data_IF_272769948240
#
_entry.id   IF_272769948240
#
_cell.length_a   1.000
_cell.length_b   1.000
_cell.length_c   1.000
_cell.angle_alpha   90.00
_cell.angle_beta   90.00
_cell.angle_gamma   90.00
#
_symmetry.space_group_name_H-M   'P 1'
#
loop_
_entity.id
_entity.type
_entity.pdbx_description
1 polymer ?
#
# COMPACT_ATOMS: atom_id res chain seq x y z
N UNK A 1 2.28 11.19 38.44
CA UNK A 1 2.74 11.68 37.02
C UNK A 1 1.85 12.40 36.56
N UNK A 2 2.04 14.11 35.73
CA UNK A 2 1.43 14.67 35.24
C UNK A 2 1.68 14.09 34.04
N UNK A 3 0.09 13.83 33.02
CA UNK A 3 -0.23 13.41 31.92
C UNK A 3 0.20 14.14 31.15
N UNK A 4 1.70 13.87 29.90
CA UNK A 4 1.49 14.29 28.97
C UNK A 4 1.09 15.31 27.83
N UNK A 5 1.11 16.45 27.70
CA UNK A 5 0.27 16.89 26.44
C UNK A 5 1.23 16.65 25.33
N UNK A 6 1.30 16.53 24.27
CA UNK A 6 1.92 17.01 22.82
C UNK A 6 0.74 17.55 22.17
N UNK A 7 1.44 19.17 21.40
CA UNK A 7 0.58 19.80 20.90
C UNK A 7 1.08 19.62 19.43
N UNK A 8 1.32 20.94 18.71
CA UNK A 8 1.59 21.01 17.30
C UNK A 8 3.26 20.74 17.48
N UNK A 9 3.48 19.93 16.07
CA UNK A 9 5.27 19.71 16.04
C UNK A 9 5.31 18.16 16.09
N UNK A 10 4.47 17.25 16.30
CA UNK A 10 4.81 15.86 16.21
C UNK A 10 3.48 15.09 15.27
N UNK A 11 3.77 13.82 15.26
CA UNK A 11 3.10 13.07 14.39
C UNK A 11 1.68 12.68 14.83
N UNK A 12 1.48 13.00 16.55
CA UNK A 12 -0.40 12.77 16.98
C UNK A 12 -0.49 13.94 18.17
N UNK A 13 -1.62 14.82 18.56
CA UNK A 13 -1.73 15.29 19.39
C UNK A 13 -2.02 14.11 20.51
N UNK A 14 -1.17 14.67 21.95
CA UNK A 14 -2.01 13.89 22.98
C UNK A 14 -2.71 14.89 23.91
N UNK A 15 -3.82 14.67 24.10
CA UNK A 15 -4.58 15.48 24.92
C UNK A 15 -5.04 14.40 26.47
N UNK A 16 -4.54 15.12 27.23
CA UNK A 16 -5.41 15.08 28.46
C UNK A 16 -6.65 15.18 28.97
N UNK A 17 -8.01 13.94 28.97
CA UNK A 17 -9.04 14.07 29.08
C UNK A 17 -9.39 14.58 30.64
N UNK A 18 -10.77 14.56 31.06
CA UNK A 18 -11.17 15.30 31.85
C UNK A 18 -11.72 14.08 32.97
N UNK A 19 -11.53 12.76 32.43
CA UNK A 19 -11.76 11.38 32.70
C UNK A 19 -10.50 10.40 33.14
N UNK A 20 -10.80 9.76 34.12
CA UNK A 20 -10.13 8.68 34.82
C UNK A 20 -8.47 8.80 34.27
N UNK A 21 -7.77 9.68 34.30
CA UNK A 21 -6.06 9.32 34.04
C UNK A 21 -5.93 9.28 32.04
N UNK A 22 -7.21 9.60 31.44
CA UNK A 22 -7.04 9.06 29.91
C UNK A 22 -6.46 10.22 28.91
N UNK A 23 -5.76 9.54 27.98
CA UNK A 23 -5.75 10.76 26.97
C UNK A 23 -6.37 10.53 25.90
N UNK A 24 -6.56 11.52 24.80
CA UNK A 24 -7.13 11.68 23.64
C UNK A 24 -5.71 11.80 23.20
N UNK A 25 -5.84 10.28 21.99
CA UNK A 25 -4.84 10.51 20.81
C UNK A 25 -5.48 10.59 19.56
N UNK A 26 -4.98 11.30 18.97
CA UNK A 26 -5.47 11.88 17.50
C UNK A 26 -4.14 12.72 16.42
N UNK A 27 -4.67 12.01 15.16
CA UNK A 27 -4.45 12.61 14.06
C UNK A 27 -4.94 13.01 12.60
N UNK A 28 -4.65 13.66 12.34
CA UNK A 28 -5.32 14.12 10.57
C UNK A 28 -4.44 13.86 9.25
N UNK A 29 -4.62 13.19 8.32
CA UNK A 29 -3.80 13.78 6.99
C UNK A 29 -4.86 13.42 5.92
N UNK A 30 -4.19 14.07 4.58
CA UNK A 30 -4.47 14.17 3.47
C UNK A 30 -3.56 14.29 2.07
N UNK A 31 -3.63 13.37 1.21
CA UNK A 31 -3.27 13.81 -0.05
C UNK A 31 -3.81 13.25 -1.08
N UNK A 32 -3.24 13.83 -2.28
CA UNK A 32 -3.51 13.70 -3.53
C UNK A 32 -3.39 12.04 -4.28
N UNK A 33 -3.99 11.84 -5.58
CA UNK A 33 -4.05 10.33 -5.77
C UNK A 33 -2.10 10.21 -6.67
N UNK A 34 -2.04 9.29 -6.41
CA UNK A 34 -0.33 8.88 -6.43
C UNK A 34 -0.20 7.50 -7.62
N UNK A 35 -1.47 7.00 -7.44
CA UNK A 35 -1.65 5.48 -7.78
C UNK A 35 -2.88 5.37 -8.82
N UNK A 36 -2.49 4.41 -9.92
CA UNK A 36 -3.59 4.60 -10.74
C UNK A 36 -5.36 3.32 -10.67
N UNK A 37 -5.04 2.53 -9.51
CA UNK A 37 -5.67 1.78 -8.57
C UNK A 37 -6.63 2.39 -7.66
N UNK A 38 -7.66 2.77 -7.73
CA UNK A 38 -8.44 3.93 -6.78
C UNK A 38 -8.48 2.74 -5.74
N UNK A 39 -8.71 1.33 -4.98
CA UNK A 39 -9.21 0.63 -4.72
C UNK A 39 -7.92 0.90 -3.55
N UNK A 40 -6.08 0.56 -4.31
CA UNK A 40 -5.37 0.58 -3.67
C UNK A 40 -4.95 1.98 -3.05
N UNK A 41 -5.11 2.87 -4.07
CA UNK A 41 -5.18 4.40 -3.20
C UNK A 41 -6.08 4.80 -1.99
N UNK A 42 -7.51 3.97 -1.82
CA UNK A 42 -8.09 4.18 -0.51
C UNK A 42 -7.21 3.47 0.79
N UNK A 43 -6.71 2.31 0.28
CA UNK A 43 -5.64 1.72 1.32
C UNK A 43 -4.93 2.17 1.85
N UNK A 44 -4.03 3.07 1.14
CA UNK A 44 -3.32 3.53 1.21
C UNK A 44 -3.19 4.85 1.76
N UNK A 45 -4.48 5.72 1.43
CA UNK A 45 -5.12 7.06 1.86
C UNK A 45 -5.27 6.75 3.46
N UNK A 46 -6.04 5.60 3.55
CA UNK A 46 -6.41 5.12 5.82
C UNK A 46 -5.07 4.90 5.89
N UNK A 47 -4.17 4.21 5.44
CA UNK A 47 -3.11 3.14 6.03
C UNK A 47 -2.17 4.42 6.81
N UNK A 48 -1.97 5.73 5.33
CA UNK A 48 -1.46 7.26 5.67
C UNK A 48 -1.57 7.35 6.87
N UNK A 49 -3.20 8.20 7.40
CA UNK A 49 -3.89 8.34 8.28
C UNK A 49 -3.07 7.73 9.53
N UNK A 50 -3.57 6.24 9.73
CA UNK A 50 -3.20 5.34 10.57
C UNK A 50 -1.82 5.68 11.07
N UNK A 51 -1.18 6.03 10.51
CA UNK A 51 0.66 5.54 10.10
C UNK A 51 1.33 6.64 11.41
N UNK A 52 0.33 7.65 11.90
CA UNK A 52 1.24 8.62 13.03
C UNK A 52 0.48 8.60 14.20
N UNK A 53 -0.36 7.90 14.19
CA UNK A 53 -1.51 6.98 15.83
C UNK A 53 0.14 5.89 16.05
N UNK A 54 0.29 4.27 15.15
CA UNK A 54 1.32 3.87 15.02
C UNK A 54 2.58 4.15 15.24
N UNK A 55 3.32 5.86 14.90
CA UNK A 55 4.21 6.51 15.12
C UNK A 55 4.51 6.96 16.88
N UNK A 56 3.44 7.04 17.39
CA UNK A 56 3.26 7.05 18.89
C UNK A 56 3.28 5.58 19.66
N UNK A 57 3.75 4.68 19.07
CA UNK A 57 3.33 2.82 19.39
C UNK A 57 1.82 2.89 19.94
N UNK A 58 1.00 3.37 19.27
CA UNK A 58 -0.48 3.54 19.60
C UNK A 58 -1.07 2.28 18.91
N UNK A 59 -1.40 1.02 19.18
CA UNK A 59 -2.26 0.00 18.85
C UNK A 59 -3.09 -0.15 17.64
N UNK A 60 -3.77 0.69 18.92
CA UNK A 60 -5.53 0.66 18.29
C UNK A 60 -6.08 1.65 18.25
N UNK A 61 -7.52 1.65 17.41
CA UNK A 61 -8.03 2.88 16.81
C UNK A 61 -9.13 3.20 16.94
N UNK A 62 -9.92 3.33 17.70
CA UNK A 62 -11.29 3.49 18.08
C UNK A 62 -12.10 4.54 17.40
N UNK A 63 -11.91 4.84 16.66
CA UNK A 63 -12.73 5.56 15.05
C UNK A 63 -11.93 6.07 14.66
N UNK A 64 -12.19 6.00 12.91
CA UNK A 64 -12.20 6.76 11.69
C UNK A 64 -12.77 7.55 11.00
N UNK A 65 -12.21 8.96 10.73
CA UNK A 65 -13.49 9.96 9.70
C UNK A 65 -12.51 9.39 8.51
N UNK A 66 -13.28 9.38 7.24
CA UNK A 66 -13.17 9.56 6.20
C UNK A 66 -12.76 11.31 5.35
N UNK A 67 -11.88 11.69 4.70
CA UNK A 67 -12.19 13.20 4.19
C UNK A 67 -11.89 12.16 2.59
N UNK A 68 -13.02 12.94 2.03
CA UNK A 68 -13.11 13.32 0.39
C UNK A 68 -12.79 14.36 -0.19
N UNK A 69 -12.29 14.70 -1.45
CA UNK A 69 -12.52 15.81 -2.25
C UNK A 69 -12.54 15.13 -3.58
N UNK A 70 -13.76 15.39 -4.55
CA UNK A 70 -14.14 14.34 -5.59
C UNK A 70 -13.52 15.46 -6.52
N UNK A 71 -13.04 15.32 -7.58
CA UNK A 71 -12.45 15.96 -8.60
C UNK A 71 -13.74 16.50 -9.63
N UNK A 72 -13.70 18.27 -9.87
CA UNK A 72 -14.60 18.23 -10.34
C UNK A 72 -14.43 18.12 -11.66
N UNK A 73 -12.91 17.42 -12.52
CA UNK A 73 -12.50 17.12 -13.30
C UNK A 73 -13.31 15.67 -14.13
N UNK A 74 -13.44 14.92 -13.03
CA UNK A 74 -14.71 13.45 -13.52
C UNK A 74 -15.67 13.71 -13.90
N UNK A 75 -16.17 13.06 -14.98
CA UNK A 75 -17.58 12.27 -15.42
C UNK A 75 -17.91 11.76 -14.31
N UNK A 76 -19.05 12.05 -14.33
CA UNK A 76 -20.49 11.43 -13.30
C UNK A 76 -19.76 9.93 -13.49
N UNK A 77 -19.65 9.35 -14.68
CA UNK A 77 -19.19 7.57 -14.85
C UNK A 77 -18.05 7.71 -14.31
N UNK A 78 -17.28 8.26 -14.46
CA UNK A 78 -16.06 7.92 -13.81
C UNK A 78 -16.05 7.82 -12.24
N UNK A 79 -16.52 9.05 -11.84
CA UNK A 79 -17.28 9.40 -10.19
C UNK A 79 -17.76 8.06 -9.62
N UNK A 80 -18.60 7.68 -10.18
CA UNK A 80 -19.71 6.28 -10.01
C UNK A 80 -18.99 5.15 -9.95
N UNK A 81 -17.65 4.85 -10.21
CA UNK A 81 -16.52 4.01 -10.44
C UNK A 81 -15.55 3.70 -9.15
N UNK A 82 -14.74 5.21 -9.63
CA UNK A 82 -13.84 5.32 -8.68
C UNK A 82 -13.73 6.03 -7.53
N UNK A 83 -15.03 6.88 -6.96
CA UNK A 83 -15.43 6.99 -5.99
C UNK A 83 -15.72 5.09 -4.87
N UNK A 84 -16.45 4.64 -5.50
CA UNK A 84 -16.74 3.10 -4.78
C UNK A 84 -15.77 2.71 -4.25
N UNK A 85 -14.55 2.73 -5.14
CA UNK A 85 -13.63 1.81 -5.16
C UNK A 85 -12.78 2.49 -3.63
N UNK A 86 -12.33 3.85 -4.21
CA UNK A 86 -11.64 4.64 -3.21
C UNK A 86 -12.29 4.60 -1.75
N UNK A 87 -13.57 4.30 -1.67
CA UNK A 87 -14.27 4.22 0.08
C UNK A 87 -14.02 2.73 0.36
N UNK A 88 -13.89 2.05 -0.76
CA UNK A 88 -13.98 0.16 -0.20
C UNK A 88 -12.60 0.03 0.06
N UNK A 89 -11.43 0.51 -0.56
CA UNK A 89 -10.39 0.11 -0.18
C UNK A 89 -9.83 1.01 1.38
N UNK A 90 -10.59 2.29 1.52
CA UNK A 90 -10.76 2.76 2.68
C UNK A 90 -10.69 1.98 3.91
N UNK A 91 -12.31 1.63 3.51
CA UNK A 91 -12.78 0.49 4.54
C UNK A 91 -12.33 -0.55 4.80
N UNK A 92 -11.44 -0.96 3.82
CA UNK A 92 -11.15 -2.53 3.98
C UNK A 92 -9.79 -2.66 4.55
N UNK A 93 -9.01 -1.38 4.50
CA UNK A 93 -7.68 -1.09 5.49
C UNK A 93 -8.69 -0.44 6.70
N UNK A 94 -9.28 0.15 6.77
CA UNK A 94 -9.85 0.28 8.30
C UNK A 94 -9.76 -0.68 9.18
N UNK A 95 -10.59 -1.72 8.35
CA UNK A 95 -11.11 -3.15 8.72
C UNK A 95 -9.90 -4.45 9.26
N UNK A 96 -8.60 -3.93 8.55
CA UNK A 96 -7.35 -4.28 8.52
C UNK A 96 -6.78 -4.03 9.91
N UNK A 97 -6.90 -2.54 10.02
CA UNK A 97 -6.54 -1.81 11.31
C UNK A 97 -7.56 -2.55 12.69
N UNK A 98 -8.23 -3.31 12.60
CA UNK A 98 -9.39 -3.79 13.73
C UNK A 98 -10.16 -2.33 13.85
N UNK A 99 -10.53 -0.89 13.32
CA UNK A 99 -11.20 -0.13 13.33
C UNK A 99 -12.48 -0.32 12.69
N UNK A 100 -13.15 1.06 12.19
CA UNK A 100 -14.02 1.44 11.40
C UNK A 100 -14.48 2.84 11.09
N UNK A 101 -14.65 2.47 9.95
CA UNK A 101 -14.71 4.53 9.56
C UNK A 101 -16.35 5.15 9.60
N UNK A 102 -16.54 5.62 10.69
CA UNK A 102 -18.19 6.18 11.41
C UNK A 102 -18.71 7.22 10.95
N UNK A 103 -18.02 7.82 10.05
CA UNK A 103 -18.76 9.30 9.42
C UNK A 103 -17.14 9.92 9.06
N UNK A 104 -17.33 11.04 8.04
CA UNK A 104 -16.44 11.65 7.38
C UNK A 104 -16.88 13.08 6.79
N UNK A 105 -16.67 13.25 5.79
CA UNK A 105 -17.14 14.60 4.66
C UNK A 105 -16.17 14.60 3.45
N UNK A 106 -17.51 14.23 2.32
CA UNK A 106 -17.49 14.62 1.25
C UNK A 106 -17.68 15.78 0.03
N UNK A 107 -17.03 16.21 -0.35
CA UNK A 107 -17.08 17.61 -1.38
C UNK A 107 -16.69 17.28 -2.70
N UNK A 108 -16.92 18.83 -3.20
CA UNK A 108 -16.65 18.68 -4.65
C UNK A 108 -15.71 19.63 -4.60
N UNK A 109 -14.21 19.63 -5.45
CA UNK A 109 -12.81 20.11 -5.17
C UNK A 109 -12.15 20.17 -6.89
N UNK A 110 -11.24 21.29 -7.26
CA UNK A 110 -11.05 21.05 -8.50
C UNK A 110 -9.80 19.46 -8.57
N UNK A 111 -9.58 19.17 -7.13
CA UNK A 111 -8.21 18.37 -7.66
C UNK A 111 -9.18 17.38 -6.16
N UNK A 112 -8.73 15.69 -7.04
CA UNK A 112 -9.12 14.56 -6.18
C UNK A 112 -8.22 14.70 -4.55
N UNK A 113 -8.72 14.38 -3.34
CA UNK A 113 -7.91 14.53 -2.01
C UNK A 113 -8.57 13.34 -1.15
N UNK A 114 -7.65 12.55 -0.63
CA UNK A 114 -8.11 11.51 -0.07
C UNK A 114 -7.00 11.56 1.18
N UNK A 115 -7.75 11.37 2.71
CA UNK A 115 -7.53 11.49 3.92
C UNK A 115 -8.39 10.71 4.95
N UNK A 116 -8.21 11.43 5.95
CA UNK A 116 -9.34 11.17 7.27
C UNK A 116 -8.44 11.53 8.36
N UNK A 117 -9.05 11.23 9.46
CA UNK A 117 -8.83 11.19 11.07
C UNK A 117 -8.53 9.85 11.54
N UNK A 118 -7.86 9.92 12.27
CA UNK A 118 -7.71 8.40 13.34
C UNK A 118 -7.75 9.22 14.92
N UNK A 119 -8.62 8.57 15.54
CA UNK A 119 -8.67 9.38 17.15
C UNK A 119 -9.08 8.06 18.24
N UNK A 120 -8.17 8.17 19.22
CA UNK A 120 -8.35 6.86 20.30
C UNK A 120 -8.02 7.75 22.04
N UNK A 121 -8.64 6.57 22.70
CA UNK A 121 -8.55 7.48 23.49
C UNK A 121 -7.69 5.85 24.66
N UNK A 122 -6.49 6.97 25.27
CA UNK A 122 -5.49 6.03 25.60
C UNK A 122 -4.96 5.77 27.13
N UNK A 123 -4.63 4.63 27.80
CA UNK A 123 -4.01 5.10 28.99
C UNK A 123 -2.48 4.91 28.84
N UNK A 124 -1.96 5.75 29.67
CA UNK A 124 -0.53 6.35 29.82
C UNK A 124 0.60 5.13 29.31
N UNK A 125 0.27 3.87 29.50
CA UNK A 125 0.89 3.00 29.04
C UNK A 125 1.03 2.19 27.68
N UNK A 126 0.07 2.99 27.34
CA UNK A 126 -0.58 2.43 25.61
C UNK A 126 0.16 3.08 24.55
N UNK A 127 0.67 4.38 24.98
CA UNK A 127 1.45 4.83 24.02
C UNK A 127 2.73 5.39 24.22
N UNK A 128 3.58 5.84 23.51
CA UNK A 128 5.07 5.75 23.94
C UNK A 128 5.48 7.46 23.76
N UNK A 129 5.55 8.36 24.23
CA UNK A 129 6.08 9.79 23.99
C UNK A 129 7.55 9.86 23.09
N UNK A 130 7.48 10.39 22.11
CA UNK A 130 9.10 10.36 20.87
C UNK A 130 9.97 11.33 21.43
N UNK A 131 10.49 11.13 22.69
CA UNK A 131 11.53 11.99 23.40
C UNK A 131 12.46 11.84 24.12
N UNK A 132 12.59 10.31 24.31
CA UNK A 132 13.63 9.25 25.32
C UNK A 132 15.08 9.20 24.55
N UNK A 133 15.04 9.50 23.28
CA UNK A 133 16.32 8.48 22.61
C UNK A 133 17.40 9.20 23.74
N UNK A 134 18.56 8.35 23.73
CA UNK A 134 19.84 8.19 24.19
C UNK A 134 20.96 8.19 23.70
N UNK A 135 22.15 8.71 24.18
CA UNK A 135 23.50 8.08 23.17
C UNK A 135 23.98 6.85 23.21
N UNK A 136 23.88 5.78 22.16
CA UNK A 136 24.11 4.37 22.08
C UNK A 136 22.98 3.72 21.53
N UNK A 137 21.80 4.64 21.62
CA UNK A 137 20.44 4.23 20.82
C UNK A 137 20.98 3.67 19.45
N UNK A 138 20.17 3.03 18.67
CA UNK A 138 20.08 2.86 17.02
C UNK A 138 18.68 3.51 16.17
N UNK A 139 18.89 3.65 15.35
CA UNK A 139 17.79 4.28 14.41
C UNK A 139 17.35 2.99 13.30
N UNK A 140 15.70 2.57 13.24
CA UNK A 140 15.65 1.15 12.48
C UNK A 140 14.03 2.10 11.91
N UNK A 141 14.68 1.62 10.60
CA UNK A 141 13.76 1.98 9.80
C UNK A 141 12.85 1.07 9.08
N UNK A 142 11.23 0.79 9.04
CA UNK A 142 10.66 0.17 9.07
C UNK A 142 10.26 -0.67 7.62
N UNK A 143 9.60 0.48 6.56
CA UNK A 143 9.80 0.19 4.97
C UNK A 143 11.14 1.05 4.40
N UNK A 144 10.96 0.51 2.85
CA UNK A 144 11.86 0.97 2.30
C UNK A 144 11.62 2.29 1.41
N UNK A 145 12.44 3.34 1.14
CA UNK A 145 12.51 4.69 0.29
C UNK A 145 12.30 4.33 -0.85
N UNK A 146 11.88 5.66 -1.47
CA UNK A 146 11.77 5.66 -2.98
C UNK A 146 10.58 5.29 -3.44
N UNK A 147 9.26 5.49 -2.76
CA UNK A 147 8.04 5.83 -3.14
C UNK A 147 7.65 6.60 -3.90
N UNK A 148 8.18 7.79 -4.08
CA UNK A 148 7.68 9.06 -4.94
C UNK A 148 8.39 8.76 -6.09
N UNK A 149 9.51 8.17 -6.27
CA UNK A 149 10.27 7.83 -7.34
C UNK A 149 9.85 6.45 -8.23
N UNK A 150 9.18 5.75 -7.86
CA UNK A 150 8.48 4.61 -7.97
C UNK A 150 6.94 5.01 -9.02
N UNK A 151 6.43 5.84 -8.07
CA UNK A 151 5.39 6.25 -9.00
C UNK A 151 5.82 7.21 -10.05
N UNK A 152 6.15 8.60 -9.63
CA UNK A 152 6.67 9.37 -10.92
C UNK A 152 7.13 8.37 -11.97
N UNK A 153 7.73 7.44 -12.16
CA UNK A 153 8.79 6.35 -13.02
C UNK A 153 7.70 5.63 -13.47
N UNK A 154 7.09 4.76 -13.08
CA UNK A 154 5.14 4.58 -13.35
C UNK A 154 4.92 5.22 -14.66
N UNK A 155 4.34 6.54 -13.96
CA UNK A 155 3.42 7.55 -14.57
C UNK A 155 4.73 8.17 -15.89
N UNK A 156 5.41 8.05 -15.89
CA UNK A 156 6.50 8.34 -16.97
C UNK A 156 6.32 7.37 -18.33
N UNK A 157 6.07 6.50 -17.59
CA UNK A 157 5.55 5.10 -19.09
C UNK A 157 5.26 5.57 -20.35
N UNK A 158 3.45 6.22 -19.92
CA UNK A 158 2.79 6.75 -20.51
C UNK A 158 3.29 9.01 -20.93
N UNK A 159 4.86 9.14 -20.25
CA UNK A 159 5.15 10.25 -20.85
C UNK A 159 6.32 10.00 -21.85
N UNK A 160 6.54 9.82 -23.16
CA UNK A 160 7.52 9.63 -23.82
C UNK A 160 8.70 11.21 -23.47
N UNK A 161 8.39 11.92 -23.43
CA UNK A 161 9.63 13.18 -23.05
C UNK A 161 10.18 12.58 -21.68
N UNK A 162 9.27 12.21 -20.26
CA UNK A 162 9.98 11.72 -19.61
C UNK A 162 10.71 10.20 -19.16
N UNK A 163 10.05 9.44 -19.93
CA UNK A 163 10.40 8.23 -20.09
C UNK A 163 12.09 8.31 -20.80
N UNK A 164 12.15 8.89 -21.61
CA UNK A 164 13.70 9.10 -22.21
C UNK A 164 14.73 9.67 -21.05
N UNK A 165 14.24 10.53 -20.45
CA UNK A 165 15.36 10.65 -19.51
C UNK A 165 16.03 9.31 -18.55
N UNK A 166 14.81 8.14 -18.19
CA UNK A 166 15.31 7.02 -17.52
C UNK A 166 15.50 5.74 -18.26
N UNK A 167 15.27 5.37 -19.37
CA UNK A 167 14.88 4.56 -20.20
C UNK A 167 16.59 3.83 -20.47
N UNK A 168 17.49 4.78 -20.23
CA UNK A 168 18.99 3.78 -20.52
C UNK A 168 19.26 3.74 -19.25
N UNK A 169 18.64 3.45 -17.92
CA UNK A 169 19.16 3.80 -16.64
C UNK A 169 17.84 2.24 -16.31
N UNK A 170 17.09 2.03 -16.20
CA UNK A 170 15.66 1.19 -16.12
C UNK A 170 14.97 0.44 -16.90
N UNK A 171 14.61 -0.29 -16.98
CA UNK A 171 13.78 -1.32 -17.95
C UNK A 171 12.09 -0.82 -17.41
N UNK A 172 11.38 -1.06 -18.31
CA UNK A 172 10.18 -1.26 -18.12
C UNK A 172 9.67 -1.81 -16.91
N UNK A 173 9.91 -3.55 -17.44
CA UNK A 173 9.82 -4.08 -16.19
C UNK A 173 9.96 -3.91 -14.62
N UNK A 174 11.79 -3.05 -14.63
CA UNK A 174 11.99 -2.78 -12.94
C UNK A 174 10.96 -1.73 -12.82
N UNK A 175 10.54 -0.71 -13.90
CA UNK A 175 9.78 0.12 -13.21
C UNK A 175 8.24 -0.39 -12.40
N UNK A 176 7.65 -1.20 -13.33
CA UNK A 176 6.03 -1.92 -12.65
C UNK A 176 6.80 -2.62 -11.58
N UNK A 177 7.67 -3.28 -11.61
CA UNK A 177 8.26 -4.30 -10.26
C UNK A 177 8.33 -2.92 -9.13
N UNK A 178 8.89 -1.95 -9.33
CA UNK A 178 9.18 -0.69 -8.51
C UNK A 178 8.33 -0.05 -7.80
N UNK A 179 7.02 0.07 -9.03
CA UNK A 179 5.82 0.88 -8.89
C UNK A 179 4.63 -0.21 -7.97
N UNK A 180 4.73 -1.70 -7.57
CA UNK A 180 4.05 -2.57 -7.45
C UNK A 180 4.30 -3.03 -5.70
N UNK A 181 5.97 -2.69 -5.58
CA UNK A 181 6.19 -2.88 -4.40
C UNK A 181 6.63 -1.77 -3.42
N UNK A 182 6.21 -0.45 -4.15
CA UNK A 182 6.02 1.40 -3.79
C UNK A 182 4.34 1.02 -3.24
N UNK A 183 3.40 0.34 -4.02
CA UNK A 183 2.17 0.34 -3.59
C UNK A 183 1.75 -0.20 -2.34
N UNK A 184 2.44 -1.76 -2.63
CA UNK A 184 2.75 -2.85 -1.24
C UNK A 184 2.92 -2.18 -0.36
N UNK A 185 4.47 -1.22 0.04
CA UNK A 185 4.86 -0.70 1.13
C UNK A 185 3.77 -0.01 1.82
N UNK A 186 3.20 1.28 0.90
CA UNK A 186 2.51 1.93 1.06
C UNK A 186 0.95 2.00 2.12
N UNK A 187 0.56 0.28 1.23
CA UNK A 187 -0.78 0.06 1.86
C UNK A 187 -0.42 -0.77 2.88
N UNK A 188 0.58 -0.77 3.73
CA UNK A 188 1.10 -2.01 4.77
C UNK A 188 1.15 -1.01 5.56
N UNK A 189 -0.28 -1.33 6.77
CA UNK A 189 -0.05 -0.79 8.21
C UNK A 189 1.30 -0.81 9.26
N UNK A 190 1.85 0.09 9.68
CA UNK A 190 2.37 0.44 10.80
C UNK A 190 2.59 -0.49 12.30
N UNK A 191 1.29 -1.10 12.41
CA UNK A 191 0.81 -1.75 13.38
C UNK A 191 1.16 -2.78 13.80
N UNK A 192 2.25 -3.48 13.09
CA UNK A 192 3.01 -4.55 13.85
C UNK A 192 4.45 -3.57 14.35
N UNK A 193 4.70 -2.93 14.03
CA UNK A 193 6.06 -1.94 13.77
C UNK A 193 5.31 -1.43 15.48
N UNK A 194 4.35 -0.73 15.83
CA UNK A 194 3.78 -0.18 16.54
C UNK A 194 4.22 -0.88 17.99
N UNK A 195 2.94 -2.10 18.18
CA UNK A 195 3.17 -2.93 18.94
C UNK A 195 4.23 -3.59 19.56
N UNK A 196 5.32 -3.91 18.54
CA UNK A 196 6.64 -4.11 18.93
C UNK A 196 7.54 -3.20 19.50
N UNK A 197 7.22 -2.00 19.11
CA UNK A 197 8.38 -0.57 20.22
C UNK A 197 7.90 -0.80 21.64
N UNK A 198 6.71 -1.19 21.75
CA UNK A 198 6.48 -2.08 23.46
C UNK A 198 7.46 -2.90 24.03
N UNK A 199 7.12 -3.50 22.76
CA UNK A 199 7.88 -5.28 23.68
C UNK A 199 9.38 -5.06 23.75
N UNK A 200 10.24 -4.06 22.29
CA UNK A 200 11.42 -4.05 22.76
C UNK A 200 11.94 -2.79 23.19
N UNK A 201 11.02 -1.80 23.95
CA UNK A 201 11.41 -0.50 24.86
C UNK A 201 12.09 0.46 23.80
N UNK A 202 11.34 0.95 22.78
CA UNK A 202 11.37 1.93 21.93
C UNK A 202 11.67 3.23 22.85
N UNK A 203 12.42 4.10 22.52
CA UNK A 203 12.59 5.30 23.13
C UNK A 203 11.82 6.15 22.25
N UNK A 204 11.17 6.83 21.19
CA UNK A 204 10.13 7.32 20.84
C UNK A 204 10.42 7.05 18.92
N UNK A 205 9.44 7.63 18.46
CA UNK A 205 9.45 7.20 16.70
C UNK A 205 8.56 8.33 16.20
N UNK A 206 8.94 8.29 14.95
CA UNK A 206 8.25 9.25 13.70
C UNK A 206 7.90 8.25 12.46
N UNK A 207 7.11 8.70 12.11
CA UNK A 207 6.78 8.23 10.61
C UNK A 207 7.39 8.76 9.36
N UNK A 208 7.62 8.27 8.43
CA UNK A 208 8.54 8.95 7.39
C UNK A 208 7.31 8.99 5.93
N UNK A 209 6.71 10.85 6.12
CA UNK A 209 6.03 10.84 4.82
C UNK A 209 6.45 11.57 4.07
N UNK A 210 5.86 12.97 4.15
CA UNK A 210 6.30 13.96 2.90
C UNK A 210 7.70 15.46 3.20
N UNK A 211 7.76 14.84 4.11
CA UNK A 211 9.36 16.11 4.54
C UNK A 211 10.91 14.31 3.76
N UNK A 212 9.81 13.81 3.87
CA UNK A 212 11.51 12.51 3.72
C UNK A 212 12.08 12.10 4.91
N UNK A 213 12.93 11.12 4.52
CA UNK A 213 13.69 10.44 6.05
C UNK A 213 14.23 11.31 6.79
N UNK A 214 15.21 12.45 6.05
CA UNK A 214 15.86 13.59 7.18
C UNK A 214 15.64 14.53 7.21
N UNK A 215 13.69 14.94 6.72
CA UNK A 215 13.24 16.38 7.37
C UNK A 215 11.89 15.68 8.43
N UNK A 216 11.62 14.40 8.66
CA UNK A 216 11.54 13.21 9.56
C UNK A 216 12.13 13.19 10.69
N UNK A 217 13.57 12.45 10.62
CA UNK A 217 14.62 12.75 11.28
C UNK A 217 15.06 13.62 11.75
N UNK A 218 15.00 15.07 11.29
CA UNK A 218 15.29 16.43 12.06
C UNK A 218 14.27 16.56 13.06
N UNK A 219 13.10 16.19 12.41
CA UNK A 219 11.93 16.85 13.47
C UNK A 219 12.00 15.90 14.78
N UNK A 220 12.04 14.68 14.62
CA UNK A 220 12.39 14.01 16.04
C UNK A 220 13.52 14.31 17.00
N UNK A 221 14.29 14.32 15.97
CA UNK A 221 15.66 15.07 16.61
C UNK A 221 15.79 16.01 17.67
N UNK A 222 15.17 17.08 17.20
CA UNK A 222 14.65 18.70 17.87
C UNK A 222 13.84 18.47 19.23
N UNK A 223 12.72 16.84 18.76
CA UNK A 223 11.73 17.17 20.29
C UNK A 223 12.29 15.96 21.38
N UNK A 224 13.73 15.75 20.77
CA UNK A 224 14.28 15.17 22.10
C UNK A 224 14.61 15.78 23.44
N UNK A 225 14.40 15.20 24.46
CA UNK A 225 14.60 15.83 25.84
C UNK A 225 16.10 15.60 26.08
N UNK A 226 16.87 14.78 25.96
CA UNK A 226 18.41 14.73 25.64
C UNK A 226 19.01 15.39 24.49
N UNK A 227 20.52 15.87 25.35
CA UNK A 227 21.41 16.36 23.99
C UNK A 227 21.68 15.12 23.13
N UNK A 228 21.06 14.50 22.13
CA UNK A 228 21.73 13.66 21.57
C UNK A 228 21.23 13.98 19.58
N UNK A 229 21.69 13.41 18.79
CA UNK A 229 22.13 14.03 17.44
C UNK A 229 21.82 12.29 16.66
N UNK A 230 20.89 12.70 15.56
CA UNK A 230 20.79 11.09 14.91
C UNK A 230 21.53 11.52 13.64
N UNK A 231 22.43 9.97 12.74
CA UNK A 231 22.94 10.02 12.38
C UNK A 231 23.20 8.34 11.39
N UNK A 232 22.29 8.89 10.28
CA UNK A 232 22.40 8.02 9.38
C UNK A 232 23.28 7.78 8.40
N UNK A 233 23.08 6.30 8.27
CA UNK A 233 24.35 5.61 7.40
C UNK A 233 24.43 5.13 6.06
N UNK A 234 22.76 4.32 6.37
CA UNK A 234 22.49 3.46 5.33
C UNK A 234 21.09 3.70 5.13
N UNK A 235 20.53 3.52 3.46
CA UNK A 235 19.35 3.76 3.10
C UNK A 235 18.73 2.44 2.27
N UNK A 236 17.67 1.73 2.85
CA UNK A 236 16.59 0.97 2.44
C UNK A 236 16.24 1.60 1.19
N UNK A 237 16.38 1.14 -0.22
CA UNK A 237 15.70 1.92 -1.31
C UNK A 237 15.07 1.24 -2.10
N UNK A 238 13.83 1.05 -2.41
CA UNK A 238 13.46 -0.12 -3.59
C UNK A 238 14.32 -0.38 -4.47
N UNK A 239 14.69 -1.28 -5.15
CA UNK A 239 14.98 -1.59 -5.67
C UNK A 239 15.13 -0.74 -7.53
N UNK A 240 16.49 -0.45 -7.84
CA UNK A 240 16.67 0.29 -8.86
C UNK A 240 16.13 2.07 -8.82
N UNK A 241 15.30 2.13 -7.53
CA UNK A 241 14.71 3.56 -7.37
C UNK A 241 16.21 4.92 -6.96
N UNK A 242 17.09 4.22 -6.57
CA UNK A 242 17.89 5.35 -6.38
C UNK A 242 18.80 5.68 -7.40
N UNK A 243 18.82 4.33 -8.61
CA UNK A 243 19.91 4.76 -10.24
C UNK A 243 18.76 5.86 -10.92
N UNK A 244 17.26 5.51 -10.67
CA UNK A 244 16.37 6.58 -11.16
C UNK A 244 16.67 7.78 -10.73
N UNK A 245 16.29 7.97 -9.23
CA UNK A 245 16.63 9.18 -8.46
C UNK A 245 17.88 9.84 -9.31
N UNK A 246 18.81 9.44 -9.34
CA UNK A 246 20.43 9.48 -9.87
C UNK A 246 20.57 10.09 -11.41
N UNK A 247 19.34 9.89 -11.85
CA UNK A 247 19.07 9.91 -13.44
C UNK A 247 18.58 11.15 -13.81
N UNK A 248 17.47 11.14 -12.99
CA UNK A 248 16.89 12.50 -12.78
C UNK A 248 17.71 14.26 -12.42
N UNK A 249 18.73 13.66 -11.37
CA UNK A 249 19.75 14.37 -11.07
C UNK A 249 19.01 15.27 -9.26
N UNK A 250 18.93 16.30 -9.44
CA UNK A 250 18.23 16.71 -7.95
C UNK A 250 17.04 17.02 -8.10
N UNK A 251 15.88 16.12 -8.73
CA UNK A 251 14.66 16.35 -8.69
C UNK A 251 13.92 15.92 -7.72
N UNK A 252 14.10 14.45 -7.42
CA UNK A 252 14.19 14.25 -6.13
C UNK A 252 14.61 13.72 -4.86
N UNK A 253 15.99 14.22 -4.92
CA UNK A 253 16.76 14.39 -3.30
C UNK A 253 16.52 12.95 -2.58
N UNK A 254 16.64 11.89 -3.27
CA UNK A 254 16.07 10.49 -2.25
C UNK A 254 17.72 10.54 -1.71
N UNK A 255 18.81 10.42 -2.40
CA UNK A 255 19.15 10.20 -1.35
C UNK A 255 20.40 11.22 -0.41
N UNK A 256 19.38 12.67 -0.54
CA UNK A 256 19.44 13.71 0.68
C UNK A 256 18.77 13.43 1.36
N UNK A 257 17.59 12.30 1.64
CA UNK A 257 16.57 12.21 2.50
C UNK A 257 15.47 13.10 2.28
N UNK A 258 15.21 13.83 1.22
CA UNK A 258 14.16 14.70 0.97
C UNK A 258 13.31 14.44 -0.08
N UNK A 259 13.29 13.43 -0.60
CA UNK A 259 12.12 13.10 -1.51
C UNK A 259 11.11 12.61 -0.50
N UNK A 260 9.97 12.84 -1.17
CA UNK A 260 8.59 12.78 -0.33
C UNK A 260 8.78 11.21 -0.31
N UNK A 261 8.00 10.79 1.07
CA UNK A 261 7.97 9.26 1.23
C UNK A 261 5.98 9.05 1.39
N UNK A 262 5.02 8.27 1.01
CA UNK A 262 3.92 8.68 1.16
C UNK A 262 3.36 7.11 1.97
N UNK A 263 3.10 7.68 3.45
CA UNK A 263 2.57 5.96 4.45
C UNK A 263 3.52 5.48 4.31
N UNK A 264 4.70 6.26 4.81
CA UNK A 264 6.42 5.25 5.06
C UNK A 264 6.83 4.72 6.11
N UNK A 265 7.59 4.03 6.25
CA UNK A 265 7.80 3.10 7.60
C UNK A 265 7.78 3.91 8.44
N UNK A 266 8.05 3.21 10.19
CA UNK A 266 8.35 3.91 11.11
C UNK A 266 10.01 4.37 11.45
N UNK A 267 10.45 5.32 11.45
CA UNK A 267 11.57 5.83 12.03
C UNK A 267 11.82 5.44 13.44
N UNK A 268 12.39 4.69 13.90
CA UNK A 268 12.43 4.20 15.53
C UNK A 268 14.01 4.07 16.03
N UNK A 269 13.96 5.07 17.06
CA UNK A 269 15.02 5.15 18.38
C UNK A 269 14.62 3.91 18.94
N UNK A 270 15.14 2.38 19.06
CA UNK A 270 15.85 1.31 19.84
C UNK A 270 17.44 1.11 20.93
N UNK A 271 17.21 0.92 21.94
CA UNK A 271 18.39 0.53 22.15
C UNK A 271 18.73 -0.58 21.54
N UNK A 272 20.06 -0.67 21.62
CA UNK A 272 21.54 -1.27 20.80
C UNK A 272 20.98 -2.51 21.00
N UNK A 273 20.86 -3.25 21.77
CA UNK A 273 20.94 -4.57 22.18
C UNK A 273 19.29 -5.27 21.68
N UNK A 274 18.07 -4.14 21.61
CA UNK A 274 16.96 -4.98 21.45
C UNK A 274 16.66 -4.92 19.54
N UNK A 275 17.77 -3.96 19.05
CA UNK A 275 17.54 -3.45 17.36
C UNK A 275 17.61 -4.48 16.46
N UNK A 276 18.56 -5.93 17.29
CA UNK A 276 18.07 -6.92 16.44
C UNK A 276 17.19 -8.22 16.35
N UNK A 277 16.68 -8.04 17.67
CA UNK A 277 15.81 -8.78 17.78
C UNK A 277 14.56 -8.11 17.24
N UNK A 278 13.88 -6.36 17.28
CA UNK A 278 13.17 -6.24 16.92
C UNK A 278 12.76 -6.57 15.01
N UNK A 279 13.93 -6.10 14.40
CA UNK A 279 14.29 -6.29 12.98
C UNK A 279 13.56 -7.74 12.68
N UNK A 280 14.50 -8.82 13.52
CA UNK A 280 13.77 -10.39 13.22
C UNK A 280 12.38 -10.61 13.63
N UNK A 281 11.65 -9.75 14.80
CA UNK A 281 10.18 -10.21 14.77
C UNK A 281 9.47 -9.74 14.01
N UNK A 282 9.83 -8.37 13.53
CA UNK A 282 9.08 -7.97 12.39
C UNK A 282 8.74 -9.11 11.50
N UNK A 283 10.17 -9.51 10.59
CA UNK A 283 10.13 -9.93 9.28
C UNK A 283 9.79 -11.43 9.57
N UNK A 284 9.18 -11.64 10.66
CA UNK A 284 8.91 -13.14 11.18
C UNK A 284 7.08 -12.78 10.82
N UNK A 285 6.62 -11.49 11.60
CA UNK A 285 5.33 -11.34 11.45
C UNK A 285 4.44 -11.06 10.48
N UNK A 286 5.01 -10.07 9.52
CA UNK A 286 4.87 -9.66 8.73
C UNK A 286 5.40 -9.63 7.06
N UNK A 287 6.91 -10.80 7.17
CA UNK A 287 7.00 -11.49 6.23
C UNK A 287 8.20 -10.32 5.33
N UNK A 288 8.56 -8.71 6.12
CA UNK A 288 8.80 -7.85 5.83
C UNK A 288 10.22 -7.38 6.62
N UNK A 289 11.21 -7.26 5.86
CA UNK A 289 12.59 -6.75 6.75
C UNK A 289 12.38 -5.15 7.64
N UNK A 290 12.91 -5.30 8.72
CA UNK A 290 13.07 -3.60 8.88
C UNK A 290 14.69 -3.36 8.91
N UNK A 291 15.11 -2.32 9.13
CA UNK A 291 17.03 -2.12 9.00
C UNK A 291 17.05 -1.40 9.83
N UNK A 292 18.37 -1.19 10.51
CA UNK A 292 19.14 -0.48 11.47
C UNK A 292 19.50 0.63 10.41
N UNK A 293 19.27 1.56 10.22
CA UNK A 293 19.78 2.72 9.15
C UNK A 293 21.06 3.10 9.69
N UNK A 294 21.14 3.77 11.31
CA UNK A 294 21.65 4.69 11.62
C UNK A 294 22.19 4.86 13.75
N UNK A 295 22.26 5.66 13.84
CA UNK A 295 22.59 6.08 15.45
C UNK A 295 22.37 6.93 15.92
N UNK A 296 22.16 6.78 17.29
CA UNK A 296 22.43 8.00 17.74
C UNK A 296 23.51 8.28 19.06
N UNK A 297 24.13 9.97 18.58
CA UNK A 297 24.98 9.68 19.41
C UNK A 297 24.70 11.34 20.33
N UNK A 298 25.80 12.00 21.21
CA UNK A 298 26.21 13.17 21.65
C UNK A 298 25.70 13.76 20.49
N UNK A 299 24.87 15.43 21.00
CA UNK A 299 24.79 16.63 20.13
C UNK A 299 23.87 17.16 20.19
N UNK A 300 23.38 17.92 19.16
CA UNK A 300 22.39 19.79 19.28
C UNK A 300 21.12 19.21 19.16
N UNK A 301 20.35 17.89 19.26
CA UNK A 301 19.24 17.63 18.23
C UNK A 301 19.27 17.90 17.24
N UNK A 302 19.81 17.31 16.38
CA UNK A 302 19.97 17.60 14.89
C UNK A 302 20.03 16.15 14.66
N UNK A 303 19.59 16.06 13.05
CA UNK A 303 20.05 14.92 12.27
C UNK A 303 20.40 15.15 10.86
N UNK A 304 21.55 14.23 10.75
CA UNK A 304 22.02 14.20 9.12
C UNK A 304 22.45 12.75 8.26
N UNK A 305 22.22 12.53 7.35
CA UNK A 305 22.77 11.72 6.19
C UNK A 305 24.28 11.77 6.01
N UNK A 306 25.08 10.91 6.44
CA UNK A 306 26.57 11.11 5.98
C UNK A 306 26.38 11.32 4.82
N UNK A 307 27.68 11.76 3.97
CA UNK A 307 27.91 12.43 3.08
C UNK A 307 27.82 10.96 1.72
N UNK A 308 28.38 10.02 1.97
CA UNK A 308 28.29 8.54 1.38
C UNK A 308 27.70 7.49 2.12
N UNK A 309 26.01 7.49 1.87
CA UNK A 309 25.08 6.66 2.55
C UNK A 309 25.07 5.05 1.79
N UNK A 310 25.01 4.57 2.42
CA UNK A 310 25.53 3.01 1.74
C UNK A 310 23.57 2.32 1.29
N UNK A 311 23.42 2.43 -0.09
CA UNK A 311 22.23 2.22 -0.51
C UNK A 311 22.10 0.78 -0.19
N UNK A 312 20.96 0.41 0.43
CA UNK A 312 20.24 -1.05 0.23
C UNK A 312 19.76 -0.90 -0.39
N UNK A 313 19.05 -1.68 -1.77
CA UNK A 313 18.41 -2.32 -2.32
C UNK A 313 17.55 -2.91 -2.10
N UNK A 314 16.26 -2.98 -2.90
CA UNK A 314 15.29 -3.45 -1.85
C UNK A 314 14.55 -3.54 -2.90
N UNK A 315 14.36 -5.74 -3.32
CA UNK A 315 13.85 -6.01 -4.07
C UNK A 315 12.64 -6.04 -3.83
N UNK A 316 11.64 -6.39 -5.45
CA UNK A 316 10.22 -6.60 -5.07
C UNK A 316 10.18 -8.20 -4.49
N UNK A 317 8.97 -8.20 -3.59
CA UNK A 317 8.72 -9.79 -3.68
C UNK A 317 8.28 -10.56 -4.82
N UNK A 318 8.95 -11.64 -4.92
CA UNK A 318 8.24 -12.28 -5.90
C UNK A 318 7.27 -13.15 -5.16
N UNK A 319 5.74 -12.67 -5.72
CA UNK A 319 4.82 -13.33 -5.60
C UNK A 319 4.86 -14.88 -6.03
N UNK A 320 5.66 -15.45 -5.43
CA UNK A 320 5.59 -17.40 -5.62
C UNK A 320 4.76 -17.92 -5.91
N UNK A 321 3.96 -17.92 -7.21
CA UNK A 321 2.71 -18.76 -7.66
C UNK A 321 1.52 -18.06 -7.41
N UNK A 322 1.25 -17.16 -7.15
CA UNK A 322 0.36 -16.31 -6.93
C UNK A 322 0.13 -15.04 -8.21
N UNK A 323 -0.69 -15.93 -9.40
CA UNK A 323 -1.26 -15.49 -10.38
C UNK A 323 -2.11 -14.65 -10.34
N UNK A 324 -2.03 -13.28 -10.16
CA UNK A 324 -3.03 -12.75 -9.80
C UNK A 324 -4.36 -12.58 -10.47
N UNK A 325 -5.18 -13.72 -9.41
CA UNK A 325 -7.14 -13.26 -9.81
C UNK A 325 -7.45 -12.02 -9.92
N UNK A 326 -7.06 -11.25 -9.34
CA UNK A 326 -7.11 -9.89 -10.10
C UNK A 326 -7.31 -9.28 -11.26
N UNK A 327 -5.85 -9.61 -11.57
CA UNK A 327 -5.50 -9.45 -13.14
C UNK A 327 -6.25 -10.48 -14.26
N UNK A 328 -6.58 -11.53 -13.87
CA UNK A 328 -7.42 -12.37 -14.78
C UNK A 328 -9.05 -12.02 -14.87
N UNK A 329 -9.24 -11.58 -13.42
CA UNK A 329 -10.54 -11.12 -13.60
C UNK A 329 -10.88 -9.68 -14.05
N UNK A 330 -10.35 -8.48 -14.51
CA UNK A 330 -9.63 -7.25 -14.89
C UNK A 330 -9.75 -7.96 -16.30
N UNK A 331 -8.52 -8.59 -16.98
CA UNK A 331 -8.86 -9.31 -18.13
C UNK A 331 -9.68 -9.25 -18.55
N UNK A 332 -10.77 -10.45 -17.93
CA UNK A 332 -12.01 -11.26 -18.00
C UNK A 332 -13.06 -10.30 -17.81
N UNK A 333 -13.50 -9.25 -17.61
CA UNK A 333 -14.31 -8.25 -17.34
C UNK A 333 -14.76 -7.81 -19.07
N UNK A 334 -14.34 -7.69 -19.93
CA UNK A 334 -14.72 -7.75 -21.83
C UNK A 334 -14.44 -9.11 -22.07
N UNK A 335 -14.77 -10.22 -21.27
CA UNK A 335 -14.81 -11.67 -22.08
C UNK A 335 -16.25 -11.75 -22.54
N UNK A 336 -17.09 -10.95 -21.67
CA UNK A 336 -18.90 -11.02 -22.16
C UNK A 336 -18.98 -10.40 -23.65
N UNK A 337 -18.16 -10.47 -24.36
CA UNK A 337 -18.39 -9.45 -25.20
C UNK A 337 -17.70 -10.65 -26.28
N UNK A 338 -16.73 -11.88 -26.45
CA UNK A 338 -16.18 -12.83 -26.93
C UNK A 338 -17.05 -13.71 -26.44
N UNK A 339 -17.76 -14.29 -25.46
CA UNK A 339 -18.17 -15.50 -25.10
C UNK A 339 -20.14 -15.26 -26.34
N UNK A 340 -20.58 -14.73 -26.37
CA UNK A 340 -21.70 -14.42 -27.45
C UNK A 340 -21.25 -15.02 -29.04
N UNK A 341 -20.04 -14.55 -29.84
CA UNK A 341 -19.49 -14.90 -30.90
C UNK A 341 -19.07 -16.65 -30.36
N UNK A 342 -18.26 -17.07 -29.56
CA UNK A 342 -18.15 -18.23 -29.26
C UNK A 342 -19.02 -19.39 -29.33
N UNK A 343 -20.02 -18.99 -28.51
CA UNK A 343 -21.30 -20.07 -28.17
C UNK A 343 -22.21 -19.74 -29.87
N UNK A 344 -22.10 -18.96 -30.30
CA UNK A 344 -22.58 -18.76 -32.17
C UNK A 344 -21.58 -19.48 -32.94
N UNK A 345 -20.31 -19.53 -32.29
CA UNK A 345 -19.70 -20.75 -33.25
C UNK A 345 -19.78 -21.97 -32.81
N UNK A 346 -19.26 -22.16 -31.86
CA UNK A 346 -19.68 -24.00 -31.31
C UNK A 346 -21.15 -24.38 -31.91
N UNK A 347 -22.33 -23.35 -32.02
CA UNK A 347 -23.44 -23.76 -32.68
C UNK A 347 -23.47 -24.44 -33.79
N UNK A 348 -22.67 -23.12 -34.70
CA UNK A 348 -22.79 -23.26 -36.14
C UNK A 348 -21.72 -24.56 -36.69
N UNK A 349 -20.60 -24.48 -36.10
CA UNK A 349 -20.26 -25.77 -36.09
C UNK A 349 -20.42 -26.80 -35.88
N UNK A 350 -20.93 -27.41 -34.67
CA UNK A 350 -21.88 -28.56 -34.24
C UNK A 350 -22.84 -28.74 -35.32
N UNK A 351 -23.56 -28.10 -35.95
CA UNK A 351 -25.03 -28.08 -36.48
C UNK A 351 -24.71 -28.49 -38.16
N UNK A 352 -23.43 -27.63 -38.76
CA UNK A 352 -22.55 -28.21 -39.73
C UNK A 352 -21.99 -29.53 -40.05
N UNK A 353 -21.74 -30.27 -38.83
CA UNK A 353 -20.95 -31.39 -38.35
C UNK A 353 -22.23 -32.15 -38.77
N UNK A 354 -23.19 -31.92 -37.92
CA UNK A 354 -24.20 -33.07 -37.17
C UNK A 354 -25.54 -32.94 -38.90
N UNK A 355 -25.44 -32.16 -39.86
CA UNK A 355 -26.00 -31.87 -41.03
C UNK A 355 -25.09 -32.64 -41.99
N UNK A 356 -24.20 -32.63 -41.91
CA UNK A 356 -22.79 -32.67 -43.18
C UNK A 356 -22.69 -34.52 -42.89
N UNK A 357 -22.90 -34.75 -41.54
CA UNK A 357 -22.86 -36.55 -41.48
C UNK A 357 -24.33 -36.92 -41.30
N UNK A 358 -25.75 -36.60 -41.41
CA UNK A 358 -26.99 -36.85 -41.44
C UNK A 358 -27.35 -37.06 -43.08
N UNK A 359 -26.55 -36.00 -43.85
CA UNK A 359 -26.56 -36.29 -45.34
C UNK A 359 -25.94 -37.76 -45.75
N UNK A 360 -24.93 -37.83 -44.84
CA UNK A 360 -23.95 -38.89 -46.00
C UNK A 360 -23.56 -40.54 -44.98
N UNK A 361 -24.35 -40.32 -43.61
CA UNK A 361 -24.07 -41.61 -42.93
C UNK A 361 -24.90 -42.80 -43.05
N UNK A 362 -24.44 -43.78 -43.16
CA UNK A 362 -24.95 -45.31 -42.93
C UNK A 362 -25.56 -45.42 -41.96
N UNK A 363 -26.91 -45.78 -41.70
CA UNK A 363 -27.75 -45.74 -40.51
C UNK A 363 -27.39 -46.75 -39.28
N UNK A 364 -26.60 -47.63 -39.83
CA UNK A 364 -26.61 -49.08 -39.21
C UNK A 364 -24.91 -49.49 -39.18
N UNK A 365 -23.86 -48.57 -38.86
CA UNK A 365 -22.35 -49.00 -39.22
C UNK A 365 -22.04 -48.71 -37.60
N UNK A 366 -20.67 -49.50 -37.39
CA UNK A 366 -20.03 -48.81 -36.06
C UNK A 366 -19.64 -47.08 -36.21
N UNK A 367 -19.58 -47.03 -37.00
CA UNK A 367 -19.45 -45.37 -36.86
C UNK A 367 -20.47 -44.60 -37.02
N UNK A 368 -21.46 -44.77 -36.82
CA UNK A 368 -22.82 -44.08 -36.64
C UNK A 368 -22.89 -43.91 -35.03
N UNK A 369 -22.90 -45.16 -34.31
CA UNK A 369 -22.52 -45.05 -33.06
C UNK A 369 -21.36 -44.12 -32.23
N UNK A 370 -20.06 -44.43 -32.87
CA UNK A 370 -18.76 -43.51 -32.17
C UNK A 370 -19.10 -42.11 -33.16
N UNK A 371 -19.93 -41.67 -33.91
CA UNK A 371 -20.31 -40.17 -34.49
C UNK A 371 -20.97 -39.71 -32.88
N UNK A 372 -21.85 -40.15 -32.87
CA UNK A 372 -22.92 -39.68 -32.33
C UNK A 372 -22.74 -39.70 -31.06
N UNK A 373 -21.86 -40.32 -30.35
CA UNK A 373 -20.96 -40.26 -29.09
C UNK A 373 -19.97 -39.21 -28.81
N UNK A 374 -19.20 -38.90 -29.80
CA UNK A 374 -18.60 -37.77 -30.18
C UNK A 374 -18.99 -36.48 -29.82
N UNK A 375 -20.51 -36.17 -31.09
CA UNK A 375 -20.94 -35.34 -30.67
C UNK A 375 -21.71 -34.98 -29.48
N UNK A 376 -22.05 -35.70 -28.94
CA UNK A 376 -22.06 -35.47 -27.72
C UNK A 376 -21.68 -35.14 -26.48
N UNK A 377 -19.95 -35.48 -26.90
CA UNK A 377 -19.22 -35.31 -25.72
C UNK A 377 -19.09 -34.35 -25.83
N UNK A 378 -18.68 -33.40 -27.09
CA UNK A 378 -18.61 -31.86 -27.69
C UNK A 378 -19.74 -31.54 -26.85
N UNK A 379 -20.83 -31.14 -26.86
CA UNK A 379 -21.63 -30.60 -26.47
C UNK A 379 -21.39 -30.81 -24.89
N UNK A 380 -21.41 -31.73 -24.06
CA UNK A 380 -20.99 -32.02 -22.50
C UNK A 380 -20.30 -30.95 -22.18
N UNK A 381 -19.24 -31.03 -23.06
CA UNK A 381 -17.72 -30.50 -22.85
C UNK A 381 -18.25 -29.25 -22.82
N UNK A 382 -18.83 -28.59 -23.78
CA UNK A 382 -19.08 -26.84 -24.15
C UNK A 382 -19.97 -26.54 -22.97
N UNK A 383 -20.70 -27.47 -22.24
CA UNK A 383 -21.69 -26.66 -21.20
C UNK A 383 -20.68 -27.17 -19.90
N UNK A 384 -20.11 -28.22 -19.89
CA UNK A 384 -18.91 -28.30 -18.94
C UNK A 384 -18.27 -27.12 -18.31
N UNK A 385 -17.36 -26.49 -19.38
CA UNK A 385 -16.68 -25.56 -20.03
C UNK A 385 -17.45 -23.99 -19.79
N UNK A 386 -18.53 -24.03 -19.54
CA UNK A 386 -19.75 -22.53 -19.48
C UNK A 386 -19.92 -22.80 -18.31
N UNK A 387 -20.38 -23.85 -17.26
CA UNK A 387 -20.41 -23.71 -16.09
C UNK A 387 -19.61 -23.38 -15.25
N UNK A 388 -18.23 -23.92 -15.77
CA UNK A 388 -16.71 -23.50 -14.90
C UNK A 388 -16.38 -21.76 -15.08
N UNK A 389 -17.18 -21.14 -16.09
CA UNK A 389 -16.47 -19.89 -16.45
C UNK A 389 -17.57 -19.24 -15.45
N UNK A 390 -19.41 -19.68 -15.60
CA UNK A 390 -20.19 -19.31 -14.74
C UNK A 390 -19.93 -19.21 -13.09
N UNK A 391 -19.19 -20.74 -12.81
CA UNK A 391 -18.94 -20.31 -11.10
C UNK A 391 -17.84 -20.22 -11.19
N UNK A 392 -16.93 -19.96 -11.58
CA UNK A 392 -15.38 -19.62 -10.89
C UNK A 392 -15.55 -18.43 -11.46
N UNK A 393 -15.48 -17.76 -12.56
CA UNK A 393 -14.98 -16.69 -13.45
C UNK A 393 -15.91 -15.45 -13.79
N UNK A 394 -17.11 -15.25 -13.70
CA UNK A 394 -18.18 -14.94 -13.60
C UNK A 394 -18.24 -14.07 -12.41
N UNK A 395 -18.05 -12.65 -12.75
CA UNK A 395 -18.80 -11.81 -11.29
C UNK A 395 -20.11 -11.68 -10.81
N UNK A 396 -20.27 -12.55 -9.64
CA UNK A 396 -21.32 -12.22 -8.64
C UNK A 396 -22.18 -11.13 -9.23
N UNK A 397 -23.09 -10.87 -10.25
CA UNK A 397 -24.13 -9.94 -10.18
C UNK A 397 -24.82 -9.73 -8.02
N UNK A 398 -23.92 -9.26 -6.90
CA UNK A 398 -24.33 -8.80 -5.81
C UNK A 398 -24.72 -7.09 -6.25
N UNK A 399 -26.21 -7.02 -6.60
CA UNK A 399 -26.13 -5.78 -5.82
C UNK A 399 -26.58 -6.14 -4.86
N UNK A 400 -25.61 -5.21 -3.83
CA UNK A 400 -25.61 -4.74 -2.57
C UNK A 400 -25.77 -3.65 -2.53
N UNK A 401 -27.14 -2.91 -2.95
CA UNK A 401 -27.87 -1.75 -2.98
C UNK A 401 -29.65 -2.18 -2.11
N UNK A 402 -29.19 -2.06 -0.84
CA UNK A 402 -30.23 -1.95 0.15
C UNK A 402 -30.22 -1.14 1.42
N UNK A 403 -30.66 0.17 1.64
CA UNK A 403 -30.45 0.92 2.85
C UNK A 403 -28.99 0.99 2.87
#
# INVERSE_FOLDING_TARGET
MAIPRIGIGMDASVTPVRHGGLSLVQTTDFFYPLVDDPYMMGKIACTNVLSDLYAMGVTDCDNMLMLLGVSTKMTEKERDVVVPLIMRGFKDSALDAGTTVTGGQTVVNPWCTIGGVATTVCQPNEYIVPDNAVVGDVLVLTKPLGTQVAVNAHQWLDQPDRWNRIKLVVSEEDVRKGYQRAMDSMARLNRTAARLMHKYNAHGATDVTGFGLLGHAQNLAKHQKNEVSFVIHNLPVISKMAAVAKACGNMFQLLQGHSAETSGGLLICLPREQAAAYCKDIEKQEGYQAWIIGIVEKGLRTARIIDKPRVIEVPAKEKDGELCLIEYRIKFKYADWCTLPYYVFVIVQNMAFTFAWYMNADWNGFWYTYIFWAILGSMVLCVLSSAVYHVMFKPKKRRVYSS
#
